data_IF_237447853862
#
_entry.id   IF_237447853862
#
_cell.length_a   1.000
_cell.length_b   1.000
_cell.length_c   1.000
_cell.angle_alpha   90.00
_cell.angle_beta   90.00
_cell.angle_gamma   90.00
#
_symmetry.space_group_name_H-M   'P 1'
#
loop_
_entity.id
_entity.type
_entity.pdbx_description
1 polymer ?
#
# COMPACT_ATOMS: atom_id res chain seq x y z
N UNK A 1 20.19 13.23 -6.92
CA UNK A 1 19.73 11.87 -7.20
C UNK A 1 18.23 11.63 -7.61
N UNK A 2 17.31 11.26 -8.56
CA UNK A 2 16.64 10.75 -8.90
C UNK A 2 16.42 9.48 -9.17
N UNK A 3 15.49 9.14 -8.09
CA UNK A 3 15.86 7.67 -8.08
C UNK A 3 14.86 6.93 -8.93
N UNK A 4 15.68 5.34 -9.56
CA UNK A 4 15.52 4.86 -10.32
C UNK A 4 13.48 4.13 -10.33
N UNK A 5 13.02 5.05 -9.61
CA UNK A 5 11.24 4.49 -9.25
C UNK A 5 10.68 5.81 -9.62
N UNK A 6 9.83 5.65 -10.49
CA UNK A 6 9.04 7.19 -10.93
C UNK A 6 7.52 6.96 -10.51
N UNK A 7 6.98 7.52 -10.18
CA UNK A 7 5.19 7.74 -9.90
C UNK A 7 4.91 6.80 -10.56
N UNK A 8 4.82 6.56 -12.36
CA UNK A 8 4.19 6.04 -13.29
C UNK A 8 4.41 4.72 -13.28
N UNK A 9 6.07 4.14 -13.00
CA UNK A 9 6.45 3.07 -12.50
C UNK A 9 5.86 2.11 -10.89
N UNK A 10 5.56 2.90 -10.28
CA UNK A 10 5.53 2.46 -8.74
C UNK A 10 3.38 1.92 -9.30
N UNK A 11 2.88 3.07 -9.75
CA UNK A 11 1.45 3.08 -10.08
C UNK A 11 1.20 1.51 -10.90
N UNK A 12 2.00 1.44 -11.99
CA UNK A 12 1.52 0.09 -13.04
C UNK A 12 1.87 -0.89 -12.17
N UNK A 13 2.98 -0.92 -11.32
CA UNK A 13 3.81 -2.16 -10.44
C UNK A 13 2.11 -2.37 -9.35
N UNK A 14 1.46 -1.22 -8.61
CA UNK A 14 0.99 -1.82 -8.22
C UNK A 14 -0.39 -2.25 -8.59
N UNK A 15 -1.12 -1.49 -9.78
CA UNK A 15 -2.04 -1.77 -10.29
C UNK A 15 -2.34 -3.30 -11.08
N UNK A 16 -1.08 -3.51 -11.44
CA UNK A 16 -1.19 -4.65 -12.39
C UNK A 16 -0.32 -5.56 -12.05
N UNK A 17 0.17 -5.70 -10.67
CA UNK A 17 1.48 -6.80 -10.53
C UNK A 17 0.89 -7.01 -9.06
N UNK A 18 0.71 -6.11 -7.88
CA UNK A 18 0.11 -6.23 -6.70
C UNK A 18 -0.80 -6.79 -6.07
N UNK A 19 -1.84 -5.25 -6.54
CA UNK A 19 -3.80 -5.62 -6.33
C UNK A 19 -4.24 -7.32 -7.04
N UNK A 20 -3.94 -7.83 -7.91
CA UNK A 20 -4.30 -8.66 -8.20
C UNK A 20 -3.70 -10.39 -7.65
N UNK A 21 -2.73 -9.77 -6.73
CA UNK A 21 -2.10 -11.02 -5.70
C UNK A 21 -2.83 -10.52 -4.53
N UNK A 22 -3.54 -9.99 -4.03
CA UNK A 22 -4.05 -9.35 -2.57
C UNK A 22 -5.31 -10.22 -2.82
N UNK A 23 -5.42 -10.54 -1.77
CA UNK A 23 -7.18 -10.63 -1.18
C UNK A 23 -8.07 -9.48 -0.24
N UNK A 24 -9.15 -9.76 -0.87
CA UNK A 24 -10.19 -8.51 -0.17
C UNK A 24 -10.34 -8.78 1.06
N UNK A 25 -9.80 -7.17 1.74
CA UNK A 25 -10.41 -7.35 3.22
C UNK A 25 -11.40 -7.62 3.89
N UNK A 26 -11.51 -8.53 5.35
CA UNK A 26 -10.68 -8.44 6.04
C UNK A 26 -9.61 -10.03 5.90
N UNK A 27 -9.86 -10.57 4.83
CA UNK A 27 -9.34 -12.16 4.54
C UNK A 27 -7.58 -11.66 4.47
N UNK A 28 -7.09 -12.93 4.69
CA UNK A 28 -5.00 -13.39 4.81
C UNK A 28 -4.60 -12.36 3.66
N UNK A 29 -3.23 -11.53 3.68
CA UNK A 29 -2.45 -10.47 2.42
C UNK A 29 -3.65 -9.79 1.80
N UNK A 30 -4.72 -8.68 2.84
CA UNK A 30 -5.67 -7.75 2.45
C UNK A 30 -5.08 -6.21 2.52
N UNK A 31 -3.95 -6.02 3.32
CA UNK A 31 -3.39 -5.39 4.30
C UNK A 31 -2.49 -4.88 3.02
N UNK A 32 -2.12 -3.30 2.44
CA UNK A 32 -1.16 -2.68 1.99
C UNK A 32 -0.54 -2.03 2.56
N UNK A 33 0.64 -2.02 2.99
CA UNK A 33 1.51 -0.89 4.34
C UNK A 33 2.69 -0.50 2.87
N UNK A 34 2.75 1.57 2.67
CA UNK A 34 3.13 1.89 2.43
C UNK A 34 4.09 3.09 3.37
N UNK A 35 5.35 3.31 3.37
CA UNK A 35 5.88 4.85 3.64
C UNK A 35 5.28 5.78 3.29
N UNK A 36 5.43 7.07 3.63
CA UNK A 36 4.73 8.44 3.01
C UNK A 36 5.56 8.84 1.93
N UNK A 37 6.54 8.35 1.14
CA UNK A 37 7.21 8.78 -0.33
C UNK A 37 5.70 9.93 -0.95
N UNK A 38 6.66 10.57 -1.90
CA UNK A 38 5.24 11.48 -2.49
C UNK A 38 5.25 10.65 -3.40
N UNK A 39 5.66 9.83 -4.43
CA UNK A 39 5.09 8.90 -5.06
C UNK A 39 4.17 8.40 -4.74
N UNK A 40 3.52 8.14 -3.51
CA UNK A 40 2.43 6.87 -3.28
C UNK A 40 1.32 8.26 -3.58
N UNK A 41 1.55 9.41 -3.51
CA UNK A 41 0.18 9.92 -3.14
C UNK A 41 -0.21 10.30 -4.86
N UNK A 42 -0.67 8.99 -5.19
CA UNK A 42 -1.62 9.19 -6.66
C UNK A 42 -3.09 9.17 -6.72
N UNK A 43 -4.36 9.69 -6.84
CA UNK A 43 -5.29 9.70 -6.72
C UNK A 43 -6.48 8.29 -7.25
N UNK A 44 -5.89 7.64 -8.61
CA UNK A 44 -6.01 7.04 -8.86
C UNK A 44 -5.64 5.23 -8.08
N UNK A 45 -4.26 5.39 -7.95
CA UNK A 45 -4.25 4.56 -7.28
C UNK A 45 -4.65 4.41 -6.11
N UNK A 46 -4.88 5.49 -5.12
CA UNK A 46 -5.32 5.37 -3.83
C UNK A 46 -6.60 5.01 -4.04
N UNK A 47 -7.73 5.23 -4.82
CA UNK A 47 -8.86 4.97 -4.94
C UNK A 47 -9.15 3.53 -5.20
N UNK A 48 -7.74 2.75 -6.23
CA UNK A 48 -7.71 1.55 -6.51
C UNK A 48 -7.69 0.55 -5.63
N UNK A 49 -6.92 0.99 -4.70
CA UNK A 49 -6.54 0.60 -3.21
C UNK A 49 -7.56 0.02 -2.11
N UNK A 50 -8.14 1.41 -2.29
CA UNK A 50 -9.43 1.45 -1.31
C UNK A 50 -10.47 0.75 -1.48
N UNK A 51 -11.21 0.25 -2.67
CA UNK A 51 -12.14 -0.59 -3.18
C UNK A 51 -11.58 -1.86 -2.96
N UNK A 52 -10.17 -2.58 -2.82
CA UNK A 52 -9.94 -3.95 -2.40
C UNK A 52 -9.21 -3.90 -1.45
N UNK A 53 -8.28 -3.23 -1.02
CA UNK A 53 -7.39 -3.80 0.32
C UNK A 53 -7.75 -2.58 1.23
N UNK A 54 -7.12 -2.55 2.86
CA UNK A 54 -7.25 -1.73 3.52
C UNK A 54 -5.54 -0.45 3.52
N UNK A 55 -5.94 0.68 2.67
CA UNK A 55 -4.86 0.85 2.58
C UNK A 55 -4.33 2.11 3.92
N UNK A 56 -2.90 1.03 4.45
CA UNK A 56 -2.29 2.01 5.37
C UNK A 56 -1.47 3.06 5.00
N UNK A 57 -1.21 4.14 4.50
CA UNK A 57 -0.66 4.82 4.14
C UNK A 57 0.58 4.92 6.01
N UNK A 58 1.51 4.55 6.22
CA UNK A 58 2.01 4.88 7.57
C UNK A 58 2.41 5.45 7.88
N UNK A 59 2.81 6.54 8.59
CA UNK A 59 4.27 7.42 9.33
C UNK A 59 4.43 6.40 10.55
N UNK A 60 5.93 6.82 10.81
CA UNK A 60 6.24 5.65 11.64
C UNK A 60 5.17 5.24 12.81
N UNK A 61 4.65 6.09 12.97
CA UNK A 61 3.88 6.21 14.83
C UNK A 61 2.40 5.56 14.34
N UNK A 62 1.61 5.60 13.30
CA UNK A 62 1.09 4.80 12.76
C UNK A 62 1.32 3.44 12.44
N UNK A 63 2.49 3.14 11.77
CA UNK A 63 3.10 2.20 11.99
C UNK A 63 3.18 0.75 13.01
N UNK A 64 4.13 1.82 14.09
CA UNK A 64 4.06 0.47 15.31
C UNK A 64 2.77 0.59 15.96
N UNK A 65 1.81 1.30 15.92
CA UNK A 65 0.69 0.79 16.43
C UNK A 65 0.04 -0.31 15.94
N UNK A 66 -0.31 -0.62 14.36
CA UNK A 66 -0.43 -1.78 13.84
C UNK A 66 -0.12 -2.49 13.31
N UNK A 67 1.45 -2.72 14.13
CA UNK A 67 2.56 -3.68 14.48
C UNK A 67 2.26 -4.32 15.47
N UNK A 68 1.71 -3.58 16.82
CA UNK A 68 1.75 -4.17 17.97
C UNK A 68 0.42 -4.31 17.93
N UNK A 69 -0.73 -4.19 17.81
CA UNK A 69 -1.68 -4.83 17.52
C UNK A 69 -1.87 -6.12 15.98
N UNK A 70 -1.28 -5.99 15.74
CA UNK A 70 -1.66 -7.25 14.37
C UNK A 70 -0.41 -8.47 14.63
N UNK A 71 -1.33 -9.44 14.95
CA UNK A 71 -0.83 -11.03 15.24
C UNK A 71 -0.02 -11.39 13.98
N UNK A 72 1.03 -11.04 13.50
CA UNK A 72 1.91 -11.32 12.38
C UNK A 72 2.76 -12.52 13.17
N UNK A 73 2.65 -13.42 12.27
CA UNK A 73 3.69 -14.55 12.52
C UNK A 73 5.35 -14.37 12.04
#
# INVERSE_FOLDING_TARGET
>A
MEGSCDKERFKTFVLTQLIPQMNPYPAKHSVLVMDNARIHHDDDLVTAVEDIVALAQTTPDIAKKYFEESVYL
#
